data_IF_055395821691
#
_entry.id   IF_055395821691
#
_cell.length_a   1.000
_cell.length_b   1.000
_cell.length_c   1.000
_cell.angle_alpha   90.00
_cell.angle_beta   90.00
_cell.angle_gamma   90.00
#
_symmetry.space_group_name_H-M   'P 1'
#
loop_
_entity.id
_entity.type
_entity.pdbx_description
1 polymer ?
#
# COMPACT_ATOMS: atom_id res chain seq x y z
N UNK A 1 -15.60 2.64 -49.15
CA UNK A 1 -15.38 3.32 -47.87
C UNK A 1 -14.93 2.27 -46.99
N UNK A 2 -13.79 2.45 -46.07
CA UNK A 2 -12.97 1.57 -45.38
C UNK A 2 -11.60 3.22 -44.55
N UNK A 3 -12.62 3.81 -43.90
CA UNK A 3 -11.98 4.82 -43.17
C UNK A 3 -12.84 4.97 -41.51
N UNK A 4 -13.53 3.92 -41.06
CA UNK A 4 -14.24 3.63 -39.84
C UNK A 4 -13.86 2.74 -39.03
N UNK A 5 -12.49 2.22 -39.19
CA UNK A 5 -11.76 1.40 -37.64
C UNK A 5 -10.58 2.23 -36.77
N UNK A 6 -10.87 3.51 -36.58
CA UNK A 6 -9.47 3.65 -35.81
C UNK A 6 -10.12 4.51 -34.62
N UNK A 7 -11.44 4.65 -34.17
CA UNK A 7 -11.97 4.94 -32.43
C UNK A 7 -12.06 3.93 -31.29
N UNK A 8 -11.50 2.48 -31.65
CA UNK A 8 -12.18 1.58 -30.66
C UNK A 8 -10.88 1.14 -30.31
N UNK A 9 -9.49 1.98 -29.89
CA UNK A 9 -8.49 1.40 -28.89
C UNK A 9 -8.00 2.49 -28.17
N UNK A 10 -8.53 3.71 -28.02
CA UNK A 10 -8.27 4.37 -26.46
C UNK A 10 -8.97 4.30 -25.31
N UNK A 11 -9.79 3.24 -25.46
CA UNK A 11 -10.36 2.79 -24.00
C UNK A 11 -9.47 1.84 -23.31
N UNK A 12 -8.52 1.95 -22.97
CA UNK A 12 -7.30 0.96 -22.60
C UNK A 12 -6.23 2.27 -22.01
N UNK A 13 -6.77 3.22 -20.83
CA UNK A 13 -6.18 3.84 -20.09
C UNK A 13 -6.59 3.97 -18.63
N UNK A 14 -6.01 2.53 -17.99
CA UNK A 14 -5.82 2.60 -16.90
C UNK A 14 -6.29 3.05 -15.73
N UNK A 15 -7.11 1.89 -15.14
CA UNK A 15 -8.13 2.27 -13.66
C UNK A 15 -6.87 2.26 -12.98
N UNK A 16 -5.96 2.76 -12.62
CA UNK A 16 -4.64 3.07 -11.90
C UNK A 16 -5.63 3.01 -10.68
N UNK A 17 -5.72 2.00 -9.75
CA UNK A 17 -6.47 1.48 -8.87
C UNK A 17 -5.33 2.19 -7.56
N UNK A 18 -5.95 3.34 -6.91
CA UNK A 18 -4.92 4.24 -6.34
C UNK A 18 -4.73 3.42 -4.84
N UNK A 19 -3.33 3.08 -4.44
CA UNK A 19 -2.68 2.04 -3.62
C UNK A 19 -3.41 2.61 -2.35
N UNK A 20 -3.65 1.74 -1.47
CA UNK A 20 -4.27 2.52 0.06
C UNK A 20 -3.07 1.73 0.47
N UNK A 21 -2.63 2.31 1.82
CA UNK A 21 -2.21 2.09 3.12
C UNK A 21 -2.57 2.34 4.28
N UNK A 22 -2.15 1.52 5.41
CA UNK A 22 -2.22 1.47 6.66
C UNK A 22 -1.17 2.39 7.34
N UNK A 23 -1.02 3.81 6.97
CA UNK A 23 0.40 4.15 7.74
C UNK A 23 0.20 4.67 9.18
N UNK A 24 1.19 4.33 9.72
CA UNK A 24 1.35 4.21 11.40
C UNK A 24 1.95 2.40 11.94
N UNK A 25 2.01 2.59 13.20
CA UNK A 25 2.04 1.71 13.78
C UNK A 25 0.97 1.15 14.30
N UNK A 26 0.86 -0.36 13.89
CA UNK A 26 0.08 -0.76 14.77
C UNK A 26 0.31 -2.17 15.61
N UNK A 27 -0.24 -1.91 16.84
CA UNK A 27 0.46 -2.57 17.72
C UNK A 27 0.15 -4.48 18.16
N UNK A 28 0.61 -5.38 17.59
CA UNK A 28 0.27 -7.02 17.49
C UNK A 28 -1.03 -7.53 18.66
N UNK A 29 -1.25 -6.51 19.98
CA UNK A 29 -1.87 -6.93 20.99
C UNK A 29 -2.25 -5.72 21.34
N UNK A 30 -3.98 -5.32 21.56
CA UNK A 30 -4.64 -4.38 22.16
C UNK A 30 -4.00 -3.18 23.15
N UNK A 31 -3.08 -2.83 22.29
CA UNK A 31 -2.31 -1.39 22.98
C UNK A 31 -3.31 -0.65 22.73
N UNK A 32 -4.46 -0.78 24.00
CA UNK A 32 -5.14 0.45 24.36
C UNK A 32 -4.85 2.19 24.32
N UNK A 33 -3.65 2.21 23.82
CA UNK A 33 -2.78 3.44 23.85
C UNK A 33 -1.75 4.05 22.77
N UNK A 34 -1.93 2.56 21.52
CA UNK A 34 -1.05 3.13 20.60
C UNK A 34 -2.25 4.41 19.54
N UNK A 35 -1.43 5.28 18.54
CA UNK A 35 -2.40 5.70 17.79
C UNK A 35 -2.91 5.10 16.27
N UNK A 36 -4.20 4.84 16.32
CA UNK A 36 -4.85 3.77 15.12
C UNK A 36 -3.97 4.40 13.75
N UNK A 37 -3.43 3.59 13.09
CA UNK A 37 -3.45 3.61 11.74
C UNK A 37 -3.67 4.15 11.13
N UNK A 38 -3.54 5.40 10.02
CA UNK A 38 -4.37 6.01 8.91
C UNK A 38 -4.67 5.43 7.64
N UNK A 39 -5.69 5.13 7.30
CA UNK A 39 -5.58 4.81 5.83
C UNK A 39 -5.04 5.63 5.04
N UNK A 40 -4.52 5.95 4.15
CA UNK A 40 -3.77 6.85 3.41
C UNK A 40 -3.70 5.88 2.14
N UNK A 41 -3.62 7.05 1.18
CA UNK A 41 -3.69 6.78 -0.40
C UNK A 41 -2.35 6.92 -1.15
N UNK A 42 -1.39 6.09 -1.43
CA UNK A 42 0.24 6.18 -1.77
C UNK A 42 -0.04 6.87 -2.82
N UNK A 43 1.59 7.28 -3.58
CA UNK A 43 1.79 7.94 -4.48
C UNK A 43 2.18 7.02 -5.59
N UNK A 44 1.48 7.16 -6.82
CA UNK A 44 1.79 6.17 -7.64
C UNK A 44 3.24 5.47 -8.33
N UNK A 45 3.12 4.66 -8.67
CA UNK A 45 4.54 3.75 -8.01
C UNK A 45 4.97 3.41 -6.78
N UNK A 46 4.32 3.65 -5.54
CA UNK A 46 4.78 3.75 -4.46
C UNK A 46 3.89 2.05 -4.06
N UNK A 47 4.51 1.59 -2.85
CA UNK A 47 4.12 0.14 -2.74
C UNK A 47 3.89 0.54 -0.84
N UNK A 48 2.90 -0.11 -0.53
CA UNK A 48 3.07 -0.44 0.99
C UNK A 48 3.58 -1.25 2.07
N UNK A 49 4.45 -0.80 2.24
CA UNK A 49 5.82 -1.67 3.12
C UNK A 49 5.46 -1.99 4.47
N UNK A 50 5.44 -3.13 5.00
CA UNK A 50 5.34 -3.91 6.05
C UNK A 50 6.74 -3.63 7.55
N UNK A 51 6.63 -3.22 8.32
CA UNK A 51 7.54 -3.67 9.32
C UNK A 51 7.53 -4.11 10.68
N UNK A 52 7.75 -4.82 10.89
CA UNK A 52 7.23 -5.98 11.86
C UNK A 52 8.45 -5.70 12.97
N UNK A 53 8.04 -5.27 14.13
CA UNK A 53 8.79 -4.40 15.43
C UNK A 53 8.88 -6.22 16.34
N UNK A 54 9.78 -6.70 16.62
CA UNK A 54 9.78 -7.37 17.98
C UNK A 54 9.69 -6.69 19.19
N UNK A 55 10.61 -6.10 19.13
CA UNK A 55 10.63 -5.09 20.60
C UNK A 55 9.75 -4.08 21.10
N UNK A 56 9.43 -3.53 20.05
CA UNK A 56 8.25 -2.72 20.18
C UNK A 56 6.77 -3.21 20.77
N UNK A 57 6.19 -4.39 19.70
CA UNK A 57 5.03 -5.29 19.65
C UNK A 57 4.28 -4.96 18.87
N UNK A 58 4.24 -5.07 17.64
CA UNK A 58 3.55 -4.50 16.36
C UNK A 58 4.36 -4.64 14.97
N UNK A 59 3.70 -4.14 14.31
CA UNK A 59 4.34 -3.78 12.86
C UNK A 59 3.76 -2.11 12.34
N UNK A 60 4.52 -1.58 10.99
CA UNK A 60 4.72 -0.39 11.15
C UNK A 60 4.45 -0.03 9.75
N UNK A 61 3.51 0.38 9.30
CA UNK A 61 3.07 0.40 7.64
C UNK A 61 3.86 1.88 7.05
N UNK A 62 4.11 1.83 5.64
CA UNK A 62 4.25 3.30 5.16
C UNK A 62 4.56 2.84 4.16
N UNK A 63 3.72 4.28 3.44
CA UNK A 63 4.33 4.07 1.59
C UNK A 63 5.36 4.48 1.01
N UNK A 64 6.14 3.28 0.49
CA UNK A 64 7.32 3.73 -0.21
C UNK A 64 7.64 3.42 -1.58
N UNK A 65 8.71 3.91 -2.60
CA UNK A 65 8.38 3.51 -4.16
C UNK A 65 9.65 2.16 -3.52
N UNK A 66 10.48 1.84 -2.51
CA UNK A 66 10.58 0.72 -2.73
C UNK A 66 11.15 0.44 -1.24
N UNK A 67 10.50 -1.09 -0.70
CA UNK A 67 10.63 -1.75 0.08
C UNK A 67 11.84 -2.43 0.62
N UNK A 68 12.71 -1.98 1.71
CA UNK A 68 13.91 -2.61 2.39
C UNK A 68 13.38 -4.13 2.66
N UNK A 69 14.65 -5.03 1.66
CA UNK A 69 14.70 -6.64 2.00
C UNK A 69 15.38 -7.09 3.00
N UNK A 70 14.91 -6.25 4.24
CA UNK A 70 15.55 -6.50 5.24
C UNK A 70 14.61 -7.02 6.88
N UNK A 71 15.28 -8.04 7.48
CA UNK A 71 14.45 -8.84 8.14
C UNK A 71 13.46 -8.54 9.56
N UNK A 72 12.62 -8.70 9.10
CA UNK A 72 11.10 -7.90 9.27
C UNK A 72 10.71 -6.90 8.69
N UNK A 73 10.90 -6.43 7.58
CA UNK A 73 10.19 -6.19 6.35
C UNK A 73 10.18 -6.38 5.38
N UNK A 74 8.57 -5.90 4.62
CA UNK A 74 7.99 -6.96 3.40
C UNK A 74 6.86 -6.21 2.57
N UNK A 75 7.21 -6.07 1.26
CA UNK A 75 5.93 -5.09 0.71
C UNK A 75 4.63 -6.45 0.57
N UNK A 76 3.92 -5.29 0.83
CA UNK A 76 2.48 -5.65 0.97
C UNK A 76 1.73 -5.59 -0.25
N UNK A 77 1.26 -6.13 -0.85
CA UNK A 77 0.31 -5.84 -2.36
C UNK A 77 -1.39 -5.28 -1.94
N UNK A 78 -1.39 -5.63 -0.92
CA UNK A 78 -2.72 -4.80 -0.12
C UNK A 78 -2.74 -4.64 1.27
N UNK A 79 -2.96 -3.66 1.81
CA UNK A 79 -3.39 -3.12 3.20
C UNK A 79 -4.00 -4.76 3.83
N UNK A 80 -3.57 -5.07 4.90
CA UNK A 80 -4.49 -6.11 5.54
C UNK A 80 -5.77 -5.17 6.23
N UNK A 81 -6.30 -5.70 6.09
CA UNK A 81 -7.60 -5.36 7.29
C UNK A 81 -7.55 -5.72 8.50
N UNK A 82 -6.42 -4.50 9.24
CA UNK A 82 -6.77 -4.84 11.09
C UNK A 82 -7.50 -3.82 11.12
#
# INVERSE_FOLDING_TARGET
SMRLLLISTLALFTVVSALKCYEGHVPSANSEKAPKPKLTECEPNEKCCERSWVWKGGDTYTCQSTCPDFKGKKEIAKAKNV
#
